data_IF_665075961136
#
_entry.id   IF_665075961136
#
_cell.length_a   1.000
_cell.length_b   1.000
_cell.length_c   1.000
_cell.angle_alpha   90.00
_cell.angle_beta   90.00
_cell.angle_gamma   90.00
#
_symmetry.space_group_name_H-M   'P 1'
#
loop_
_entity.id
_entity.type
_entity.pdbx_description
1 polymer ?
#
# COMPACT_ATOMS: atom_id res chain seq x y z
N UNK A 1 -2.61 62.51 37.14
CA UNK A 1 -2.34 62.93 35.99
C UNK A 1 -1.88 61.16 35.51
N UNK A 2 -2.70 60.74 34.03
CA UNK A 2 -2.78 59.51 33.52
C UNK A 2 -1.74 58.82 32.76
N UNK A 3 -1.51 57.83 33.07
CA UNK A 3 -0.31 57.17 31.97
C UNK A 3 -0.80 55.66 32.15
N UNK A 4 -1.84 55.46 31.12
CA UNK A 4 -2.29 54.31 30.60
C UNK A 4 -1.17 53.45 29.78
N UNK A 5 -0.08 52.77 30.22
CA UNK A 5 0.64 51.83 28.87
C UNK A 5 0.02 50.61 28.22
N UNK A 6 -0.45 50.92 27.42
CA UNK A 6 -1.30 50.15 26.48
C UNK A 6 -0.65 48.96 25.55
N UNK A 7 0.25 47.80 26.59
CA UNK A 7 0.83 47.09 26.08
C UNK A 7 0.38 45.72 24.99
N UNK A 8 0.65 46.32 23.55
CA UNK A 8 0.09 45.49 22.58
C UNK A 8 0.61 44.56 22.28
N UNK A 9 -0.02 43.20 22.92
CA UNK A 9 0.83 42.20 22.69
C UNK A 9 0.36 41.22 21.44
N UNK A 10 1.18 41.09 20.41
CA UNK A 10 1.34 40.53 19.70
C UNK A 10 1.01 38.99 18.84
N UNK A 11 -0.39 38.69 18.89
CA UNK A 11 -0.70 37.12 19.09
C UNK A 11 -0.44 36.86 17.45
N UNK A 12 0.90 36.23 17.30
CA UNK A 12 1.06 35.77 16.18
C UNK A 12 0.40 33.88 16.24
N UNK A 13 -0.36 34.13 15.75
CA UNK A 13 -1.32 32.96 15.00
C UNK A 13 -0.60 31.90 13.95
N UNK A 14 -0.05 31.39 14.77
CA UNK A 14 0.60 29.90 13.45
C UNK A 14 -0.38 29.02 13.17
N UNK A 15 -0.26 29.54 12.02
CA UNK A 15 -1.14 28.51 11.00
C UNK A 15 -0.47 27.21 10.95
N UNK A 16 -1.40 26.22 11.52
CA UNK A 16 -0.34 24.78 11.40
C UNK A 16 -1.22 24.30 10.27
N UNK A 17 -0.81 24.30 9.11
CA UNK A 17 -0.93 24.15 7.56
C UNK A 17 -1.44 22.48 7.54
N UNK A 18 -1.89 21.55 8.58
CA UNK A 18 -1.64 20.04 8.08
C UNK A 18 -1.70 19.61 6.93
N UNK A 19 -0.94 19.42 6.61
CA UNK A 19 -0.44 18.31 5.44
C UNK A 19 -0.44 16.61 5.92
N UNK A 20 -2.01 16.62 5.80
CA UNK A 20 -2.57 15.27 5.49
C UNK A 20 -1.54 14.54 4.85
N UNK A 21 -0.93 13.35 5.37
CA UNK A 21 0.10 12.83 5.58
C UNK A 21 -0.89 11.70 4.07
N UNK A 22 0.26 12.33 3.16
CA UNK A 22 -0.34 11.37 2.19
C UNK A 22 0.47 9.35 2.26
N UNK A 23 -0.85 8.62 2.68
CA UNK A 23 -0.08 7.37 3.42
C UNK A 23 -0.97 6.74 2.54
N UNK A 24 0.29 4.95 2.36
CA UNK A 24 -1.07 4.22 1.66
C UNK A 24 -1.21 3.10 2.49
N UNK A 25 -1.06 3.60 3.64
CA UNK A 25 -1.92 2.49 5.00
C UNK A 25 -3.56 2.87 4.72
N UNK A 26 -4.17 1.40 4.27
CA UNK A 26 -5.63 1.30 5.02
C UNK A 26 -5.59 0.32 3.95
N UNK A 27 -7.54 0.09 3.48
CA UNK A 27 -8.03 -1.21 2.77
C UNK A 27 -7.70 -0.77 1.01
N UNK A 28 -7.62 -1.78 0.26
CA UNK A 28 -7.53 -1.23 -0.97
C UNK A 28 -8.26 -3.03 -1.43
N UNK A 29 -8.87 -2.67 -2.81
CA UNK A 29 -9.36 -3.62 -4.22
C UNK A 29 -8.02 -3.64 -5.27
N UNK A 30 -7.73 -4.49 -5.64
CA UNK A 30 -6.61 -4.96 -6.89
C UNK A 30 -8.01 -5.40 -8.07
N UNK A 31 -7.76 -5.24 -9.10
CA UNK A 31 -8.33 -5.57 -10.45
C UNK A 31 -7.69 -6.66 -11.14
N UNK A 32 -7.90 -7.48 -11.66
CA UNK A 32 -7.51 -8.61 -12.43
C UNK A 32 -7.29 -8.19 -13.61
N UNK A 33 -5.83 -7.76 -14.32
CA UNK A 33 -5.51 -7.15 -15.71
C UNK A 33 -5.96 -8.44 -16.59
N UNK A 34 -6.16 -9.38 -16.13
CA UNK A 34 -6.46 -10.49 -17.34
C UNK A 34 -8.29 -10.62 -18.04
N UNK A 35 -8.93 -10.42 -16.75
CA UNK A 35 -10.34 -10.28 -16.82
C UNK A 35 -11.31 -9.19 -16.03
N UNK A 36 -10.42 -8.36 -15.78
CA UNK A 36 -10.92 -6.79 -15.30
C UNK A 36 -11.92 -7.16 -14.22
N UNK A 37 -11.63 -7.95 -12.91
CA UNK A 37 -12.90 -8.46 -11.96
C UNK A 37 -12.01 -8.12 -10.62
N UNK A 38 -12.46 -7.50 -10.13
CA UNK A 38 -11.81 -7.46 -8.46
C UNK A 38 -12.40 -8.72 -8.06
N UNK A 39 -10.43 -9.10 -7.32
CA UNK A 39 -10.18 -10.28 -6.72
C UNK A 39 -10.29 -10.17 -4.78
N UNK A 40 -9.89 -9.05 -4.59
CA UNK A 40 -9.48 -9.51 -3.02
C UNK A 40 -9.55 -7.83 -2.88
N UNK A 41 -10.38 -8.13 -1.45
CA UNK A 41 -9.47 -6.69 -0.57
C UNK A 41 -8.11 -6.89 0.43
N UNK A 42 -7.34 -6.00 0.19
CA UNK A 42 -5.68 -6.33 0.44
C UNK A 42 -5.54 -5.11 1.64
N UNK A 43 -5.34 -5.54 2.18
CA UNK A 43 -4.63 -4.44 3.89
C UNK A 43 -3.44 -3.78 3.51
N UNK A 44 -3.22 -2.90 3.70
CA UNK A 44 -1.73 -2.36 3.45
C UNK A 44 -1.43 -1.35 4.37
N UNK A 45 -0.22 -1.71 5.51
CA UNK A 45 -0.32 -1.52 6.94
C UNK A 45 1.18 -1.42 6.51
N UNK A 46 1.68 -0.50 8.06
CA UNK A 46 3.37 -0.65 8.91
C UNK A 46 3.25 -1.72 10.25
N UNK A 47 4.80 -2.43 10.01
CA UNK A 47 5.38 -3.08 10.79
C UNK A 47 6.47 -2.93 11.04
N UNK A 48 7.06 -2.69 12.05
CA UNK A 48 8.59 -2.06 12.18
C UNK A 48 8.97 -1.55 11.57
N UNK A 49 8.55 -0.19 10.89
CA UNK A 49 8.96 0.93 10.19
C UNK A 49 8.96 0.37 8.58
N UNK A 50 8.56 -1.00 8.36
CA UNK A 50 8.43 -1.48 6.79
C UNK A 50 6.84 -1.66 6.55
N UNK A 51 6.52 -1.38 5.58
CA UNK A 51 5.35 -1.19 4.62
C UNK A 51 5.20 -2.46 4.06
N UNK A 52 3.88 -3.12 4.48
CA UNK A 52 3.61 -4.78 4.11
C UNK A 52 1.99 -4.82 3.64
N UNK A 53 2.05 -5.35 2.75
CA UNK A 53 0.00 -5.81 2.53
C UNK A 53 -0.78 -7.54 3.00
N UNK A 54 -1.52 -7.41 3.22
CA UNK A 54 -1.81 -8.91 3.51
C UNK A 54 -3.50 -9.01 2.45
N UNK A 55 -3.52 -10.10 2.24
CA UNK A 55 -4.86 -10.53 1.49
C UNK A 55 -5.61 -10.14 2.54
N UNK A 56 -7.38 -9.06 2.99
CA UNK A 56 -7.87 -9.35 4.00
C UNK A 56 -9.22 -10.24 3.47
N UNK A 57 -9.70 -10.05 2.52
CA UNK A 57 -10.60 -10.54 2.16
C UNK A 57 -10.55 -11.53 0.60
N UNK A 58 -11.27 -12.34 0.42
CA UNK A 58 -11.39 -12.80 -1.12
C UNK A 58 -13.05 -12.57 -1.52
N UNK A 59 -13.18 -12.82 -2.71
CA UNK A 59 -14.27 -11.82 -3.79
C UNK A 59 -14.80 -13.66 -4.10
N UNK A 60 -15.97 -13.08 -4.62
CA UNK A 60 -16.82 -14.42 -5.48
C UNK A 60 -16.18 -14.51 -6.64
N UNK A 61 -15.30 -13.50 -7.53
CA UNK A 61 -14.47 -13.80 -8.62
C UNK A 61 -12.54 -14.64 -8.08
N UNK A 62 -12.29 -14.80 -7.10
CA UNK A 62 -11.49 -14.91 -6.84
C UNK A 62 -11.12 -16.64 -7.49
N UNK A 63 -10.00 -16.80 -8.41
CA UNK A 63 -9.64 -18.06 -9.09
C UNK A 63 -9.07 -18.71 -8.13
N UNK A 64 -8.46 -18.22 -7.26
CA UNK A 64 -7.30 -19.12 -6.01
C UNK A 64 -7.41 -18.64 -4.55
N UNK A 65 -7.87 -19.41 -3.52
CA UNK A 65 -7.92 -19.40 -2.47
C UNK A 65 -6.84 -19.92 -1.14
N UNK A 66 -5.93 -21.11 -1.67
CA UNK A 66 -4.71 -21.15 -1.28
C UNK A 66 -3.65 -21.39 -2.15
N UNK A 67 -2.41 -20.70 -1.14
CA UNK A 67 -1.45 -20.92 -2.54
C UNK A 67 -0.58 -22.36 -2.63
N UNK A 68 -1.24 -22.96 -3.75
CA UNK A 68 -0.77 -24.13 -3.78
C UNK A 68 0.57 -24.47 -4.21
N UNK A 69 0.75 -23.26 -5.17
CA UNK A 69 2.18 -23.14 -5.98
C UNK A 69 3.27 -22.38 -5.11
N UNK A 70 2.82 -22.17 -4.01
CA UNK A 70 3.57 -21.21 -3.36
C UNK A 70 4.92 -22.52 -2.59
N UNK A 71 6.05 -21.61 -1.95
CA UNK A 71 6.77 -22.73 -1.10
C UNK A 71 6.99 -22.53 0.75
N UNK A 72 7.56 -23.40 1.15
CA UNK A 72 8.11 -23.79 2.45
C UNK A 72 6.74 -22.94 3.54
N UNK A 73 6.42 -22.18 4.60
CA UNK A 73 5.42 -21.66 5.07
C UNK A 73 4.13 -21.12 4.45
N UNK A 74 4.21 -20.82 3.18
CA UNK A 74 2.99 -20.32 2.60
C UNK A 74 2.49 -21.55 1.47
N UNK A 75 3.14 -22.68 1.49
CA UNK A 75 2.31 -23.67 0.61
C UNK A 75 1.22 -24.43 1.24
N UNK A 76 0.44 -24.22 0.08
CA UNK A 76 -0.95 -25.02 0.65
C UNK A 76 -1.99 -24.09 1.63
N UNK A 77 -1.14 -23.08 1.73
CA UNK A 77 -1.97 -22.21 3.25
C UNK A 77 -2.62 -21.19 2.51
N UNK A 78 -4.09 -21.31 3.37
CA UNK A 78 -5.32 -19.93 3.04
C UNK A 78 -4.45 -18.52 2.61
N UNK A 79 -4.82 -18.21 1.78
CA UNK A 79 -4.78 -16.44 0.84
C UNK A 79 -5.06 -15.58 1.96
N UNK A 80 -6.08 -15.59 2.67
CA UNK A 80 -6.70 -15.08 3.70
C UNK A 80 -6.07 -14.44 5.14
N UNK A 81 -5.31 -13.69 5.24
CA UNK A 81 -4.32 -13.23 6.44
C UNK A 81 -3.22 -13.57 5.34
N UNK A 82 -2.81 -14.17 4.66
CA UNK A 82 -1.37 -14.10 4.16
C UNK A 82 -0.82 -12.81 3.41
N UNK A 83 0.45 -12.75 3.85
CA UNK A 83 1.24 -11.22 3.63
C UNK A 83 1.60 -11.52 2.55
N UNK A 84 1.50 -10.81 1.24
CA UNK A 84 1.79 -10.61 0.06
C UNK A 84 2.84 -9.83 -0.76
N UNK A 85 3.02 -9.18 0.10
CA UNK A 85 3.85 -7.57 0.09
C UNK A 85 4.93 -7.19 1.27
N UNK A 86 5.72 -7.32 0.99
CA UNK A 86 6.67 -6.51 2.32
C UNK A 86 7.55 -5.88 1.88
N UNK A 87 8.45 -5.68 3.28
CA UNK A 87 9.99 -4.75 3.11
C UNK A 87 9.80 -3.51 2.34
N UNK A 88 8.95 -2.95 2.21
CA UNK A 88 9.06 -1.90 1.51
C UNK A 88 9.24 -0.32 2.70
N UNK A 89 10.25 0.62 2.06
CA UNK A 89 10.31 1.57 2.77
C UNK A 89 10.41 2.83 1.72
N UNK A 90 10.61 3.84 2.76
CA UNK A 90 9.71 5.31 1.86
C UNK A 90 10.94 5.94 0.70
N UNK A 91 10.87 5.89 -0.34
CA UNK A 91 11.57 6.26 -1.81
C UNK A 91 11.25 7.65 -2.09
N UNK A 92 10.83 8.36 -0.97
CA UNK A 92 9.95 9.66 -2.06
C UNK A 92 8.75 9.97 -1.35
N UNK A 93 8.36 10.73 -1.44
CA UNK A 93 7.00 11.83 -0.81
C UNK A 93 5.88 10.51 -0.63
N UNK A 94 5.51 10.09 -1.75
CA UNK A 94 4.28 8.88 -2.47
C UNK A 94 4.96 7.94 -2.96
N UNK A 95 6.73 7.22 -2.88
CA UNK A 95 7.01 6.25 -2.98
C UNK A 95 7.72 5.36 -2.26
N UNK A 96 7.64 3.75 -1.84
CA UNK A 96 8.36 2.88 -1.69
C UNK A 96 8.65 2.02 -2.53
N UNK A 97 9.95 1.68 -2.00
CA UNK A 97 10.63 0.76 -2.89
C UNK A 97 11.66 -0.58 -1.72
N UNK A 98 12.27 -0.97 -2.19
CA UNK A 98 13.34 -1.74 -1.96
C UNK A 98 12.49 -3.52 -1.30
N UNK A 99 11.27 -3.47 -1.13
CA UNK A 99 10.47 -4.75 -1.14
C UNK A 99 10.39 -5.75 -2.08
N UNK A 100 9.35 -6.68 -1.86
CA UNK A 100 9.05 -8.07 -2.51
C UNK A 100 7.32 -8.01 -2.57
N UNK A 101 6.98 -8.80 -4.01
CA UNK A 101 5.50 -9.32 -3.82
C UNK A 101 5.48 -10.37 -4.28
N UNK A 102 4.61 -11.18 -3.78
CA UNK A 102 4.22 -12.78 -4.28
C UNK A 102 3.07 -12.76 -4.88
N UNK A 103 3.22 -13.00 -5.83
CA UNK A 103 1.69 -13.84 -7.11
C UNK A 103 1.57 -15.25 -6.58
N UNK A 104 0.37 -15.30 -5.76
CA UNK A 104 -0.32 -16.47 -5.30
C UNK A 104 -0.90 -17.60 -6.43
N UNK A 105 -1.08 -16.69 -7.45
CA UNK A 105 -1.31 -18.19 -8.44
C UNK A 105 -0.15 -18.74 -9.35
N UNK A 106 1.29 -17.73 -9.28
CA UNK A 106 2.47 -18.85 -9.91
C UNK A 106 3.11 -18.98 -8.11
N UNK A 107 2.79 -18.50 -7.50
CA UNK A 107 4.16 -19.15 -6.04
C UNK A 107 5.04 -18.26 -6.37
N UNK A 108 5.35 -17.42 -7.61
CA UNK A 108 6.68 -16.99 -7.28
C UNK A 108 6.62 -15.59 -7.08
N UNK A 109 7.99 -14.47 -7.02
CA UNK A 109 7.92 -13.74 -5.38
C UNK A 109 8.98 -12.88 -6.77
N UNK A 110 8.91 -11.54 -6.61
CA UNK A 110 9.52 -10.37 -7.52
C UNK A 110 9.96 -9.36 -6.55
N UNK A 111 10.89 -8.35 -6.71
CA UNK A 111 10.51 -6.92 -6.57
C UNK A 111 9.95 -6.46 -6.72
N UNK A 112 9.45 -5.34 -5.50
CA UNK A 112 8.34 -4.61 -5.72
C UNK A 112 8.64 -3.16 -5.03
N UNK A 113 8.23 -2.45 -5.95
CA UNK A 113 7.81 -1.15 -5.69
C UNK A 113 6.65 -0.28 -5.91
N UNK A 114 6.35 0.44 -5.09
CA UNK A 114 5.08 0.98 -5.14
C UNK A 114 4.75 2.46 -5.37
N UNK A 115 4.04 3.21 -5.60
CA UNK A 115 3.40 4.44 -6.19
C UNK A 115 2.17 5.21 -5.29
N UNK A 116 1.84 5.85 -4.75
CA UNK A 116 0.71 6.44 -4.55
C UNK A 116 -0.10 7.55 -5.36
N UNK A 117 -0.28 7.34 -6.76
CA UNK A 117 -0.07 8.01 -7.94
C UNK A 117 -1.44 9.10 -7.59
N UNK A 118 -2.46 8.32 -6.93
CA UNK A 118 -3.75 9.78 -6.39
C UNK A 118 -3.78 8.87 -4.85
N UNK A 119 -5.12 9.71 -4.39
CA UNK A 119 -5.41 9.48 -2.98
C UNK A 119 -6.21 7.89 -2.94
N UNK A 120 -6.60 7.49 -3.85
CA UNK A 120 -7.34 6.46 -3.80
C UNK A 120 -6.86 5.17 -5.16
N UNK A 121 -5.64 5.57 -5.91
CA UNK A 121 -5.18 5.18 -6.80
C UNK A 121 -3.39 4.72 -6.22
N UNK A 122 -2.82 3.40 -6.08
CA UNK A 122 -2.33 2.81 -5.53
C UNK A 122 -1.41 1.97 -6.70
N UNK A 123 -0.45 2.46 -7.19
CA UNK A 123 -0.05 1.68 -8.43
C UNK A 123 1.22 0.91 -7.57
N UNK A 124 1.36 -0.83 -7.76
CA UNK A 124 2.04 -1.56 -7.52
C UNK A 124 2.77 -2.27 -8.58
N UNK A 125 3.84 -2.58 -8.47
CA UNK A 125 5.16 -2.74 -9.48
C UNK A 125 5.49 -4.11 -8.88
N UNK A 126 5.74 -5.32 -9.50
CA UNK A 126 6.66 -6.18 -9.80
C UNK A 126 7.24 -6.82 -10.61
N UNK A 127 8.76 -7.27 -10.33
CA UNK A 127 9.69 -7.03 -11.35
C UNK A 127 10.44 -7.70 -10.81
N UNK A 128 11.55 -8.58 -12.38
CA UNK A 128 12.45 -9.18 -12.18
C UNK A 128 14.14 -8.20 -12.42
N UNK A 129 14.77 -8.18 -11.36
CA UNK A 129 16.37 -7.34 -12.16
C UNK A 129 16.08 -5.84 -11.92
N UNK A 130 15.35 -5.42 -12.72
CA UNK A 130 15.13 -3.63 -13.00
C UNK A 130 13.78 -3.78 -13.24
N UNK A 131 13.13 -2.41 -12.51
CA UNK A 131 11.38 -2.03 -12.80
C UNK A 131 11.29 -2.57 -14.09
N UNK A 132 11.94 -2.47 -15.53
CA UNK A 132 11.59 -2.28 -16.87
C UNK A 132 10.98 -3.61 -16.97
N UNK A 133 11.47 -4.89 -16.48
CA UNK A 133 10.99 -5.93 -16.99
C UNK A 133 10.17 -6.34 -15.84
N UNK A 134 9.07 -6.36 -15.32
CA UNK A 134 7.83 -6.40 -15.01
C UNK A 134 6.80 -6.51 -15.22
N UNK A 135 5.60 -6.34 -14.10
CA UNK A 135 4.54 -5.79 -14.48
C UNK A 135 4.03 -4.85 -13.15
N UNK A 136 2.67 -3.85 -13.71
CA UNK A 136 2.03 -3.09 -13.32
C UNK A 136 0.56 -3.59 -13.08
N UNK A 137 0.63 -3.55 -11.40
CA UNK A 137 -1.00 -3.77 -10.91
C UNK A 137 -1.60 -2.41 -10.53
N UNK A 138 -2.98 -1.87 -10.34
CA UNK A 138 -3.33 -0.72 -9.94
C UNK A 138 -4.58 -1.46 -8.79
N UNK A 139 -4.14 -0.73 -7.79
CA UNK A 139 -5.05 -0.71 -6.38
C UNK A 139 -5.69 0.16 -6.41
N UNK A 140 -7.17 0.15 -5.74
CA UNK A 140 -7.40 1.21 -5.63
C UNK A 140 -8.41 0.72 -4.44
N UNK A 141 -8.21 2.34 -3.63
CA UNK A 141 -8.71 2.50 -2.25
C UNK A 141 -10.29 2.27 -2.09
N UNK A 142 -10.55 1.15 -1.20
CA UNK A 142 -12.20 1.37 -0.59
C UNK A 142 -12.26 2.40 0.42
N UNK A 143 -13.54 2.95 -0.43
CA UNK A 143 -13.52 4.22 0.52
C UNK A 143 -15.60 3.62 0.50
N UNK A 144 -15.84 3.61 1.90
CA UNK A 144 -16.77 2.98 2.54
C UNK A 144 -17.86 4.30 2.11
#
# INVERSE_FOLDING_TARGET
MKKILCSITLLIAVVVTGYGQIDPVGMWKNIDNEDGKVKSHLEVYWEDGVLKAKVAKLLDNATVTLCKKCKDDKKNQPLVGMEIMWGLTADGDKEWSGGQIMDPKSGKQYKCKIELEKKNKLKVRGFIGIPAFGRTQYWYRLVE
#
